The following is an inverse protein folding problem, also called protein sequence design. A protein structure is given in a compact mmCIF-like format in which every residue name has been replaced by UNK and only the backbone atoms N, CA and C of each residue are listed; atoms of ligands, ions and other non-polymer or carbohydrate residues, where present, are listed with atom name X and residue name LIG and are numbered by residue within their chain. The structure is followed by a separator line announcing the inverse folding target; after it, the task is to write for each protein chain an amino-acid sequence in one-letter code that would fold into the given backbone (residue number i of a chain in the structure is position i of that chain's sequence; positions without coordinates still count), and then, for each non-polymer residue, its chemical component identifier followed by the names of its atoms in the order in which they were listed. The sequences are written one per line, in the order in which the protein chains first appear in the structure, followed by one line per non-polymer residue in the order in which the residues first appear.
data_IF_521107730479
#
_entry.id   IF_521107730479
#
_cell.length_a   1.000
_cell.length_b   1.000
_cell.length_c   1.000
_cell.angle_alpha   90.00
_cell.angle_beta   90.00
_cell.angle_gamma   90.00
#
_symmetry.space_group_name_H-M   'P 1'
#
loop_
_entity.id
_entity.type
_entity.pdbx_description
1 polymer ?
#
# COMPACT_ATOMS: atom_id res chain seq x y z
N UNK A 1 -23.08 72.97 20.17
CA UNK A 1 -21.94 72.61 20.94
C UNK A 1 -21.47 70.87 20.98
N UNK A 2 -22.33 70.32 20.54
CA UNK A 2 -22.45 68.42 20.75
C UNK A 2 -22.34 67.43 19.61
N UNK A 3 -21.32 68.21 18.39
CA UNK A 3 -21.45 67.41 17.25
C UNK A 3 -19.74 67.00 17.23
N UNK A 4 -18.88 67.00 17.65
CA UNK A 4 -17.49 67.35 17.75
C UNK A 4 -17.44 65.69 18.30
N UNK A 5 -17.80 65.57 20.05
CA UNK A 5 -17.34 64.27 20.55
C UNK A 5 -18.43 63.12 20.41
N UNK A 6 -19.56 62.93 19.39
CA UNK A 6 -19.84 62.09 18.73
C UNK A 6 -19.88 61.20 17.71
N UNK A 7 -18.52 62.16 16.95
CA UNK A 7 -17.97 61.67 16.14
C UNK A 7 -16.72 60.60 16.28
N UNK A 8 -15.93 61.22 17.42
CA UNK A 8 -14.87 60.60 18.20
C UNK A 8 -15.31 59.59 18.76
N UNK A 9 -16.23 59.19 19.24
CA UNK A 9 -16.35 58.26 19.99
C UNK A 9 -17.04 56.66 18.86
N UNK A 10 -17.74 57.13 17.83
CA UNK A 10 -17.61 56.43 16.61
C UNK A 10 -16.72 55.62 15.83
N UNK A 11 -15.36 57.00 16.24
CA UNK A 11 -14.46 56.25 15.18
C UNK A 11 -13.11 55.00 16.26
N UNK A 12 -13.85 55.63 17.88
CA UNK A 12 -12.96 54.67 18.49
C UNK A 12 -13.75 53.31 18.43
N UNK A 13 -14.92 53.51 18.32
CA UNK A 13 -15.51 52.07 18.19
C UNK A 13 -15.17 51.02 17.30
N UNK A 14 -14.97 51.88 15.77
CA UNK A 14 -14.80 51.28 14.50
C UNK A 14 -13.44 50.71 14.81
N UNK A 15 -12.44 51.20 15.88
CA UNK A 15 -10.79 50.96 15.63
C UNK A 15 -10.50 49.36 16.54
N UNK A 16 -11.78 48.87 17.16
CA UNK A 16 -11.81 48.33 18.33
C UNK A 16 -12.59 47.13 17.53
N UNK A 17 -12.99 46.91 16.21
CA UNK A 17 -13.42 45.69 15.95
C UNK A 17 -11.90 44.70 15.39
N UNK A 18 -11.36 44.28 16.59
CA UNK A 18 -10.38 43.04 16.36
C UNK A 18 -11.63 41.87 15.42
N UNK A 19 -10.73 42.00 14.85
CA UNK A 19 -10.94 40.50 13.30
C UNK A 19 -10.84 39.95 14.13
N UNK A 20 -11.68 39.06 15.06
CA UNK A 20 -11.65 37.79 15.43
C UNK A 20 -11.44 36.66 14.69
N UNK A 21 -10.34 36.60 13.91
CA UNK A 21 -9.99 35.65 13.41
C UNK A 21 -10.41 34.28 14.14
N UNK A 22 -11.62 33.75 13.63
CA UNK A 22 -12.41 32.44 13.85
C UNK A 22 -10.95 31.63 13.35
N UNK A 23 -10.42 30.54 14.23
CA UNK A 23 -9.48 29.85 14.22
C UNK A 23 -10.33 28.50 13.86
N UNK A 24 -10.97 28.42 12.31
CA UNK A 24 -11.57 27.25 12.36
C UNK A 24 -10.78 26.00 12.23
N UNK A 25 -10.61 25.62 12.39
CA UNK A 25 -9.70 24.58 13.36
C UNK A 25 -10.68 24.24 14.48
N UNK A 26 -10.73 22.85 14.40
CA UNK A 26 -11.96 22.80 15.97
C UNK A 26 -10.72 22.26 16.99
N UNK A 27 -9.09 22.35 16.80
CA UNK A 27 -8.58 22.04 17.95
C UNK A 27 -8.44 20.65 17.98
N UNK A 28 -8.93 19.46 16.89
CA UNK A 28 -8.78 17.93 17.11
C UNK A 28 -7.75 17.51 16.85
N UNK A 29 -7.20 17.29 17.74
CA UNK A 29 -5.67 16.14 17.31
C UNK A 29 -4.33 16.79 17.43
N UNK A 30 -3.11 16.19 17.28
CA UNK A 30 -1.42 16.94 17.51
C UNK A 30 -1.45 16.87 16.24
N UNK A 31 -0.23 17.96 16.06
CA UNK A 31 0.61 17.67 14.85
C UNK A 31 1.86 16.46 15.22
N UNK A 32 1.68 15.73 13.95
CA UNK A 32 2.62 15.04 14.36
C UNK A 32 3.54 14.93 13.60
N UNK A 33 4.74 15.05 14.67
CA UNK A 33 6.49 14.78 14.03
C UNK A 33 6.91 14.19 13.00
N UNK A 34 7.92 14.61 11.72
CA UNK A 34 8.38 13.59 10.50
C UNK A 34 8.83 11.95 12.11
N UNK A 35 9.48 12.39 12.79
CA UNK A 35 9.86 10.98 13.75
C UNK A 35 8.74 9.83 13.90
N UNK A 36 7.68 10.60 14.16
CA UNK A 36 6.24 10.22 14.62
C UNK A 36 5.50 8.70 13.40
N UNK A 37 5.89 9.92 12.56
CA UNK A 37 5.41 9.25 10.91
C UNK A 37 6.34 8.09 10.81
N UNK A 38 7.78 8.13 10.98
CA UNK A 38 8.51 7.07 10.20
C UNK A 38 8.48 5.82 11.10
N UNK A 39 7.85 5.69 12.57
CA UNK A 39 7.35 4.31 13.22
C UNK A 39 5.97 3.83 12.61
N UNK A 40 4.87 4.34 11.77
CA UNK A 40 3.67 4.16 11.85
C UNK A 40 3.60 4.04 9.87
N UNK A 41 4.44 5.00 9.03
CA UNK A 41 4.46 5.20 7.78
C UNK A 41 4.97 3.82 7.08
N UNK A 42 4.67 2.75 7.03
CA UNK A 42 5.13 1.80 6.20
C UNK A 42 4.39 1.81 4.45
N UNK A 43 3.99 2.34 3.85
CA UNK A 43 3.45 2.26 2.77
C UNK A 43 4.39 2.03 1.96
N UNK A 44 4.25 1.08 0.97
CA UNK A 44 5.21 1.01 -0.09
C UNK A 44 4.49 1.67 -1.25
N UNK A 45 4.85 2.05 -2.41
CA UNK A 45 5.08 2.84 -3.74
C UNK A 45 5.20 1.57 -5.06
N UNK A 46 4.49 2.13 -5.88
CA UNK A 46 4.70 0.66 -7.22
C UNK A 46 6.17 1.49 -7.57
N UNK A 47 6.97 2.15 -7.37
CA UNK A 47 8.20 2.96 -7.49
C UNK A 47 9.57 2.18 -7.08
N UNK A 48 8.82 0.64 -5.69
CA UNK A 48 9.78 0.36 -4.49
C UNK A 48 9.83 1.62 -3.60
N UNK A 49 9.68 2.64 -3.89
CA UNK A 49 9.71 3.70 -2.38
C UNK A 49 8.71 3.32 -1.09
N UNK A 50 9.86 3.23 -0.38
CA UNK A 50 8.99 2.53 1.17
C UNK A 50 9.39 0.84 1.53
N UNK A 51 10.43 0.51 0.22
CA UNK A 51 10.56 -1.07 0.25
C UNK A 51 11.61 -1.39 1.86
N UNK A 52 11.62 -2.05 2.54
CA UNK A 52 13.09 -2.26 3.37
C UNK A 52 13.56 -2.92 2.86
N UNK A 53 14.86 -3.15 3.61
CA UNK A 53 16.02 -3.76 3.44
C UNK A 53 15.73 -5.41 3.85
N UNK A 54 16.34 -6.08 2.72
CA UNK A 54 16.16 -7.23 2.28
C UNK A 54 16.24 -7.96 1.13
N UNK A 55 16.24 -9.00 1.05
CA UNK A 55 15.91 -10.33 0.01
C UNK A 55 15.53 -11.16 0.24
N UNK A 56 14.81 -11.78 -1.05
CA UNK A 56 14.74 -13.58 -0.90
C UNK A 56 14.37 -13.79 -2.22
N UNK A 57 14.43 -15.49 -2.45
CA UNK A 57 14.31 -16.25 -3.72
C UNK A 57 13.03 -16.85 -3.56
N UNK A 58 12.20 -17.35 -4.81
CA UNK A 58 11.28 -18.25 -4.53
C UNK A 58 11.51 -19.92 -4.25
N UNK A 59 12.87 -20.10 -4.10
CA UNK A 59 12.73 -21.42 -3.32
C UNK A 59 13.25 -20.96 -1.75
N UNK A 60 13.24 -20.17 -1.44
CA UNK A 60 13.35 -19.95 0.09
C UNK A 60 11.80 -19.76 0.83
N UNK A 61 11.18 -19.05 -0.23
CA UNK A 61 10.48 -18.68 0.17
C UNK A 61 8.72 -20.01 0.01
N UNK A 62 9.02 -21.08 -0.54
CA UNK A 62 8.43 -22.04 -1.23
C UNK A 62 8.04 -22.93 0.85
N UNK A 63 9.43 -22.74 1.51
CA UNK A 63 9.08 -23.09 2.90
C UNK A 63 8.41 -21.78 3.49
N UNK A 64 8.62 -20.65 3.56
CA UNK A 64 7.92 -19.55 4.41
C UNK A 64 6.22 -19.64 3.81
N UNK A 65 6.12 -19.94 2.67
CA UNK A 65 4.28 -20.29 2.21
C UNK A 65 4.05 -21.68 2.75
N UNK A 66 4.43 -22.80 2.81
CA UNK A 66 4.06 -24.05 3.30
C UNK A 66 3.85 -23.91 5.00
N UNK A 67 4.92 -23.11 5.55
CA UNK A 67 4.65 -22.71 7.02
C UNK A 67 3.20 -21.96 7.68
N UNK A 68 2.71 -20.63 6.42
CA UNK A 68 2.70 -19.68 6.54
C UNK A 68 1.16 -19.36 6.36
N UNK A 69 1.26 -20.23 5.01
CA UNK A 69 0.10 -19.51 3.81
C UNK A 69 -0.50 -20.89 3.56
N UNK A 70 -0.07 -21.86 3.78
CA UNK A 70 -0.62 -23.42 2.73
C UNK A 70 -2.49 -23.09 3.39
N UNK A 71 -2.04 -23.40 4.83
CA UNK A 71 -3.23 -23.69 5.19
C UNK A 71 -4.90 -23.06 5.00
N UNK A 72 -4.30 -21.86 4.40
CA UNK A 72 -5.57 -20.97 3.64
C UNK A 72 -5.86 -20.72 2.57
N UNK A 73 -4.42 -20.69 1.92
CA UNK A 73 -4.59 -20.71 0.23
C UNK A 73 -4.54 -21.95 -0.63
N UNK A 74 -3.75 -23.30 0.01
CA UNK A 74 -3.81 -24.29 -0.79
C UNK A 74 -2.36 -24.59 -1.28
N UNK A 75 -2.28 -25.48 -2.11
CA UNK A 75 -0.87 -26.11 -2.50
C UNK A 75 -0.65 -25.23 -3.90
N UNK A 76 0.50 -24.84 -3.87
CA UNK A 76 0.48 -23.98 -5.10
C UNK A 76 -0.25 -22.89 -5.41
N UNK A 77 -0.60 -22.23 -4.47
CA UNK A 77 -1.61 -20.60 -4.39
C UNK A 77 -3.18 -21.37 -4.63
N UNK A 78 -3.88 -22.69 -5.06
CA UNK A 78 -4.84 -23.09 -5.49
C UNK A 78 -5.64 -23.67 -4.35
N UNK A 79 -7.07 -23.77 -4.24
CA UNK A 79 -7.58 -25.05 -3.68
C UNK A 79 -8.01 -24.70 -2.72
N UNK A 80 -7.25 -23.74 -2.00
CA UNK A 80 -7.88 -23.65 -0.34
C UNK A 80 -8.81 -23.04 -0.12
N UNK A 81 -9.10 -22.59 1.37
CA UNK A 81 -10.17 -22.29 1.90
C UNK A 81 -10.62 -20.50 1.67
N UNK A 82 -9.36 -20.02 1.03
CA UNK A 82 -9.28 -18.42 1.14
C UNK A 82 -8.92 -18.15 -0.36
N UNK A 83 -8.74 -16.83 -0.90
CA UNK A 83 -8.62 -16.73 -2.26
C UNK A 83 -7.23 -17.65 -2.93
N UNK A 84 -7.97 -17.60 -4.09
CA UNK A 84 -6.96 -17.94 -5.10
C UNK A 84 -5.86 -17.17 -5.60
N UNK A 85 -4.53 -17.45 -5.39
CA UNK A 85 -3.34 -16.41 -5.32
C UNK A 85 -2.82 -16.77 -7.36
N UNK A 86 -3.29 -17.70 -7.56
CA UNK A 86 -2.11 -18.70 -8.38
C UNK A 86 -3.41 -18.68 -9.98
N UNK A 87 -3.08 -18.39 -10.73
CA UNK A 87 -3.80 -18.46 -12.91
C UNK A 87 -4.24 -17.54 -12.90
N UNK A 88 -5.89 -17.67 -13.46
CA UNK A 88 -5.97 -16.97 -13.67
C UNK A 88 -5.81 -16.13 -15.15
N UNK A 89 -4.74 -16.17 -15.97
CA UNK A 89 -3.77 -15.70 -16.88
C UNK A 89 -4.81 -15.31 -18.34
N UNK A 90 -5.45 -14.36 -18.67
CA UNK A 90 -5.95 -14.43 -19.77
C UNK A 90 -7.68 -14.46 -19.28
N UNK A 91 -8.13 -14.46 -18.36
CA UNK A 91 -9.46 -14.88 -17.84
C UNK A 91 -10.39 -13.31 -17.73
N UNK A 92 -9.74 -12.04 -17.64
CA UNK A 92 -9.86 -11.19 -17.32
C UNK A 92 -11.31 -10.60 -18.63
N UNK A 93 -10.95 -10.89 -19.43
CA UNK A 93 -11.90 -10.56 -20.69
C UNK A 93 -12.95 -11.68 -21.00
N UNK A 94 -12.60 -13.00 -20.13
CA UNK A 94 -13.92 -13.60 -20.26
C UNK A 94 -15.16 -13.93 -19.52
N UNK A 95 -16.30 -14.62 -19.56
CA UNK A 95 -17.67 -14.58 -18.72
C UNK A 95 -17.40 -14.77 -17.53
N UNK A 96 -15.91 -15.21 -17.29
CA UNK A 96 -15.89 -15.67 -15.67
C UNK A 96 -14.43 -15.35 -15.29
N UNK A 97 -14.12 -14.22 -14.95
CA UNK A 97 -13.02 -13.99 -14.77
C UNK A 97 -12.29 -14.04 -12.92
N UNK A 98 -11.43 -14.70 -13.11
CA UNK A 98 -10.22 -14.79 -11.81
C UNK A 98 -9.38 -13.82 -11.63
N UNK A 99 -9.23 -13.37 -10.55
CA UNK A 99 -8.82 -12.01 -10.39
C UNK A 99 -7.85 -13.08 -9.03
N UNK A 100 -6.82 -12.90 -9.73
CA UNK A 100 -5.49 -13.47 -8.82
C UNK A 100 -3.86 -12.29 -8.59
N UNK A 101 -2.61 -13.07 -8.39
CA UNK A 101 -2.02 -12.20 -8.07
C UNK A 101 -1.04 -12.13 -9.96
N UNK A 102 -1.10 -13.53 -10.35
CA UNK A 102 -0.97 -12.97 -11.80
C UNK A 102 -2.08 -12.92 -13.16
N UNK A 103 -3.11 -13.02 -12.33
CA UNK A 103 -4.10 -12.24 -13.80
C UNK A 103 -4.51 -10.81 -13.43
N UNK A 104 -4.34 -10.41 -12.37
CA UNK A 104 -5.24 -8.79 -11.81
C UNK A 104 -4.06 -8.17 -11.46
N UNK A 105 -3.34 -8.34 -10.43
CA UNK A 105 -2.18 -7.54 -9.85
C UNK A 105 -1.53 -6.58 -10.91
N UNK A 106 -1.35 -5.11 -10.64
CA UNK A 106 -0.28 -4.55 -11.73
C UNK A 106 1.30 -4.53 -11.59
N UNK A 107 1.39 -4.92 -9.55
CA UNK A 107 2.63 -4.33 -9.43
C UNK A 107 3.03 -5.69 -8.39
N UNK A 108 4.33 -5.78 -8.41
CA UNK A 108 4.84 -6.93 -7.56
C UNK A 108 5.11 -6.20 -5.94
N UNK A 109 5.09 -5.10 -5.92
CA UNK A 109 5.41 -3.92 -4.77
C UNK A 109 4.43 -4.20 -3.92
N UNK A 110 3.04 -4.02 -4.70
CA UNK A 110 1.74 -4.44 -3.86
C UNK A 110 1.72 -5.56 -3.44
N UNK A 111 2.17 -6.67 -3.81
CA UNK A 111 1.93 -8.02 -3.21
C UNK A 111 2.53 -7.80 -2.15
N UNK A 112 3.89 -7.17 -2.63
CA UNK A 112 4.72 -7.14 -0.89
C UNK A 112 4.22 -6.55 0.39
N UNK A 113 3.61 -5.47 -0.17
CA UNK A 113 2.95 -4.34 0.79
C UNK A 113 1.84 -4.99 1.54
N UNK A 114 1.38 -5.84 0.67
CA UNK A 114 -0.25 -6.51 1.29
C UNK A 114 0.41 -7.80 2.58
N UNK A 115 1.42 -8.60 1.77
CA UNK A 115 1.85 -9.64 2.99
C UNK A 115 2.22 -9.16 3.74
N UNK A 116 3.35 -8.06 3.46
CA UNK A 116 4.19 -7.47 4.46
C UNK A 116 2.86 -6.86 6.04
N UNK A 117 1.76 -6.03 5.68
CA UNK A 117 1.15 -5.62 6.33
C UNK A 117 -0.15 -6.63 7.02
N UNK A 118 -0.60 -7.73 6.27
CA UNK A 118 -1.93 -7.83 6.49
C UNK A 118 -1.66 -9.46 6.57
N UNK A 119 -0.90 -10.05 6.00
CA UNK A 119 -0.23 -11.51 5.99
C UNK A 119 0.84 -12.16 7.03
N UNK A 120 0.79 -12.99 7.45
CA UNK A 120 -0.77 -14.06 7.82
C UNK A 120 -1.69 -13.44 8.92
N UNK A 121 -2.91 -13.96 7.91
CA UNK A 121 -4.25 -13.05 8.87
C UNK A 121 -4.20 -13.00 9.92
N UNK A 122 -3.41 -14.13 10.49
CA UNK A 122 -3.35 -14.56 12.25
C UNK A 122 -2.71 -13.70 13.03
N UNK A 123 -1.51 -13.18 11.97
CA UNK A 123 -0.51 -12.50 12.77
C UNK A 123 0.47 -11.63 11.51
N UNK A 124 -0.23 -10.40 11.33
CA UNK A 124 0.03 -9.92 10.87
C UNK A 124 1.10 -8.73 10.61
N UNK A 125 2.44 -8.61 10.26
CA UNK A 125 3.69 -7.84 10.42
C UNK A 125 4.30 -9.18 11.19
N UNK A 126 3.85 -10.26 11.40
CA UNK A 126 5.26 -11.29 12.00
C UNK A 126 6.11 -11.80 11.23
N UNK A 127 6.07 -11.89 9.99
CA UNK A 127 7.10 -12.18 9.05
C UNK A 127 7.87 -11.29 8.74
N UNK A 128 9.76 -11.69 9.05
CA UNK A 128 10.52 -10.44 8.48
C UNK A 128 10.66 -10.22 7.21
N UNK A 129 11.67 -8.94 7.27
CA UNK A 129 11.50 -8.91 5.53
C UNK A 129 12.00 -9.51 4.82
N UNK A 130 13.05 -10.27 5.15
CA UNK A 130 13.51 -11.22 4.23
C UNK A 130 12.55 -12.72 3.25
N UNK A 131 11.53 -13.15 4.92
CA UNK A 131 10.48 -14.07 4.80
C UNK A 131 9.36 -13.35 3.74
N UNK A 132 8.76 -11.84 3.55
CA UNK A 132 8.40 -11.46 2.95
C UNK A 132 8.58 -11.87 1.24
N UNK A 133 9.86 -10.79 0.87
CA UNK A 133 10.71 -10.67 -0.19
C UNK A 133 10.62 -12.49 -0.73
N UNK A 134 10.72 -13.15 0.02
CA UNK A 134 11.01 -14.57 -0.26
C UNK A 134 9.83 -15.37 -0.52
N UNK A 135 8.75 -15.12 0.07
CA UNK A 135 7.41 -15.70 -0.21
C UNK A 135 6.67 -14.98 -1.27
N UNK A 136 6.91 -13.52 -1.46
CA UNK A 136 6.98 -12.86 -2.85
C UNK A 136 7.01 -13.24 -3.79
N UNK A 137 8.71 -13.39 -3.87
CA UNK A 137 8.90 -14.14 -5.26
C UNK A 137 8.43 -15.69 -5.05
N UNK A 138 8.31 -16.69 -4.45
CA UNK A 138 7.39 -17.97 -4.64
C UNK A 138 6.32 -17.60 -5.62
N UNK A 139 4.80 -16.83 -4.95
CA UNK A 139 3.85 -16.88 -5.31
C UNK A 139 4.23 -15.97 -6.93
N UNK A 140 5.05 -15.24 -7.24
CA UNK A 140 4.99 -14.49 -8.37
C UNK A 140 5.80 -15.92 -9.18
N UNK A 141 6.68 -16.43 -8.69
CA UNK A 141 7.04 -17.68 -9.52
C UNK A 141 6.21 -18.71 -9.81
N UNK A 142 5.27 -19.35 -8.79
CA UNK A 142 3.82 -19.69 -9.06
C UNK A 142 2.91 -19.48 -9.79
N UNK A 143 3.11 -18.33 -10.65
CA UNK A 143 2.47 -17.14 -11.58
C UNK A 143 3.54 -17.04 -12.78
N UNK A 144 4.33 -18.08 -12.89
CA UNK A 144 5.27 -17.87 -14.38
C UNK A 144 5.81 -16.47 -14.37
N UNK A 145 6.13 -15.56 -13.05
CA UNK A 145 6.46 -14.04 -13.82
C UNK A 145 7.79 -14.05 -13.28
N UNK A 146 8.40 -14.82 -12.35
CA UNK A 146 9.77 -14.65 -11.81
C UNK A 146 10.18 -15.91 -12.29
N UNK A 147 11.55 -16.03 -12.15
CA UNK A 147 12.57 -17.95 -12.05
C UNK A 147 12.48 -18.28 -10.60
N UNK A 148 12.54 -19.63 -10.16
CA UNK A 148 13.13 -20.18 -8.77
C UNK A 148 13.73 -19.81 -8.45
N UNK A 149 15.55 -19.08 -8.79
CA UNK A 149 16.20 -18.49 -7.98
C UNK A 149 16.73 -16.96 -8.29
N UNK A 150 15.62 -16.58 -8.69
CA UNK A 150 15.86 -15.33 -9.06
C UNK A 150 15.35 -14.84 -7.46
N UNK A 151 16.63 -13.45 -6.93
CA UNK A 151 16.53 -12.78 -5.88
C UNK A 151 16.10 -11.52 -6.25
N UNK A 152 15.06 -11.38 -5.70
CA UNK A 152 13.96 -10.28 -5.27
C UNK A 152 14.30 -9.44 -3.93
N UNK A 153 14.63 -8.22 -4.19
CA UNK A 153 15.34 -7.57 -3.11
C UNK A 153 14.38 -5.94 -3.46
N UNK A 154 14.72 -4.78 -2.85
CA UNK A 154 14.39 -3.40 -2.92
C UNK A 154 14.70 -2.67 -4.22
N UNK A 155 15.69 -3.32 -5.31
CA UNK A 155 16.12 -2.84 -6.07
C UNK A 155 15.46 -3.41 -7.31
N UNK A 156 15.49 -4.60 -7.15
CA UNK A 156 14.60 -5.41 -8.16
C UNK A 156 13.48 -5.89 -8.29
N UNK A 157 12.87 -5.97 -7.05
CA UNK A 157 11.22 -5.70 -7.05
C UNK A 157 10.58 -5.14 -7.65
N UNK A 158 10.85 -3.82 -7.88
CA UNK A 158 10.34 -2.72 -8.44
C UNK A 158 10.09 -2.92 -10.32
N UNK A 159 11.11 -3.37 -10.72
CA UNK A 159 11.08 -3.76 -11.97
C UNK A 159 10.59 -5.33 -12.68
N UNK A 160 10.23 -6.40 -11.44
CA UNK A 160 9.36 -7.53 -12.19
C UNK A 160 8.11 -6.66 -12.91
N UNK A 161 7.64 -7.69 -13.99
CA UNK A 161 6.79 -7.19 -15.29
C UNK A 161 5.78 -8.20 -14.87
N UNK A 162 4.69 -7.58 -14.02
CA UNK A 162 3.36 -8.13 -13.77
C UNK A 162 2.18 -8.06 -15.01
N UNK A 163 1.58 -9.52 -15.14
CA UNK A 163 1.30 -9.51 -16.55
C UNK A 163 0.33 -8.81 -17.36
N UNK A 164 -0.86 -8.26 -16.32
CA UNK A 164 -1.70 -7.00 -16.23
C UNK A 164 -1.20 -5.53 -15.96
N UNK A 165 -0.01 -5.32 -15.97
CA UNK A 165 0.49 -3.80 -15.49
C UNK A 165 -0.14 -3.21 -16.63
N UNK A 166 -0.20 -2.89 -17.65
CA UNK A 166 -0.55 -2.13 -19.08
C UNK A 166 -2.12 -2.04 -19.25
N UNK A 167 -2.49 -2.62 -18.47
CA UNK A 167 -4.14 -2.90 -18.71
C UNK A 167 -4.96 -1.87 -17.72
N UNK A 168 -4.23 -1.31 -17.15
CA UNK A 168 -4.80 -0.06 -15.61
C UNK A 168 -5.39 0.77 -16.66
N UNK A 169 -5.97 1.63 -16.46
CA UNK A 169 -6.30 2.75 -17.15
C UNK A 169 -7.46 3.74 -16.16
N UNK A 170 -6.41 5.00 -15.81
CA UNK A 170 -7.13 5.93 -15.06
C UNK A 170 -8.09 6.63 -15.38
N UNK A 171 -9.20 6.38 -14.32
CA UNK A 171 -10.88 6.67 -14.49
C UNK A 171 -11.06 8.32 -15.03
N UNK A 172 -9.85 8.87 -14.09
CA UNK A 172 -9.92 10.50 -14.04
C UNK A 172 -8.34 10.74 -14.25
N UNK A 173 -8.03 11.80 -15.39
CA UNK A 173 -7.23 12.26 -15.97
C UNK A 173 -6.82 13.86 -14.51
N UNK A 174 -5.81 13.29 -14.01
CA UNK A 174 -5.53 14.62 -12.84
C UNK A 174 -5.15 15.58 -13.88
N UNK A 175 -6.06 16.34 -13.73
CA UNK A 175 -5.67 18.09 -14.45
C UNK A 175 -3.85 18.52 -13.90
#
# INVERSE_FOLDING_TARGET
MFTRNAMAVSVLYLLTAQIVMADDNPQLGENVSQADLVVVDYTIMPNGEGLPDGSGTAAEGAKVYQDNCLACHGAGGKDGLNDVLVGGHGSLTTDRPQKTVGSYWPYATTLFDYVHRAMPYQAPGSLSDDDVYAVTAYILYLNDVVDENEQLDADTLPDVRMPNRDNFVWAYSPD
#
